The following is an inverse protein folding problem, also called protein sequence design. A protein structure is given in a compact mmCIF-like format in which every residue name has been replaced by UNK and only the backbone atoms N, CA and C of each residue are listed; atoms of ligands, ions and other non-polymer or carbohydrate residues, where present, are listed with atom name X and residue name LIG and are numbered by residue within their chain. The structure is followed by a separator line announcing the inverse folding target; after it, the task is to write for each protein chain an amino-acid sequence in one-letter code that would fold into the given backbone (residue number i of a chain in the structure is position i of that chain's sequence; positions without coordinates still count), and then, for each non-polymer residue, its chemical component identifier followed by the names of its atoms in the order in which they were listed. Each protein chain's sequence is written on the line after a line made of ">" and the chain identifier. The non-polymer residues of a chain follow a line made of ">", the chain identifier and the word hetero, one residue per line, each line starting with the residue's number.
data_IF_325986850982
#
_entry.id   IF_325986850982
#
_cell.length_a   1.000
_cell.length_b   1.000
_cell.length_c   1.000
_cell.angle_alpha   90.00
_cell.angle_beta   90.00
_cell.angle_gamma   90.00
#
_symmetry.space_group_name_H-M   'P 1'
#
loop_
_entity.id
_entity.type
_entity.pdbx_description
1 polymer ?
#
# COMPACT_ATOMS: atom_id res chain seq x y z
N UNK A 1 2.92 -4.35 -4.99
CA UNK A 1 3.38 -4.42 -3.53
C UNK A 1 4.09 -5.93 -2.63
N UNK A 2 5.82 -5.79 -2.57
CA UNK A 2 5.63 -6.96 -1.90
C UNK A 2 5.12 -7.26 -0.71
N UNK A 3 4.58 -8.75 -0.54
CA UNK A 3 4.00 -9.39 0.47
C UNK A 3 4.87 -9.21 1.65
N UNK A 4 5.00 -8.88 3.02
CA UNK A 4 5.68 -8.80 3.94
C UNK A 4 5.94 -10.42 4.36
N UNK A 5 5.12 -11.22 4.42
CA UNK A 5 4.94 -12.81 4.33
C UNK A 5 6.32 -12.92 3.71
N UNK A 6 6.15 -12.80 1.99
CA UNK A 6 7.18 -13.14 1.32
C UNK A 6 8.72 -12.82 1.55
N UNK A 7 8.42 -10.90 1.75
CA UNK A 7 9.92 -10.79 2.30
C UNK A 7 10.32 -11.68 3.46
N UNK A 8 9.60 -12.08 4.86
CA UNK A 8 10.22 -12.71 6.04
C UNK A 8 10.97 -14.43 5.48
N UNK A 9 10.07 -15.14 4.69
CA UNK A 9 10.05 -16.48 4.11
C UNK A 9 11.55 -16.66 3.23
N UNK A 10 11.80 -14.77 2.59
CA UNK A 10 13.08 -15.16 1.77
C UNK A 10 13.64 -13.84 1.80
N UNK A 11 14.12 -13.11 2.78
CA UNK A 11 14.95 -12.20 2.74
C UNK A 11 16.21 -12.08 2.27
N UNK A 12 17.10 -12.72 2.48
CA UNK A 12 18.13 -13.38 1.76
C UNK A 12 17.83 -13.19 0.00
N UNK A 13 17.32 -13.74 -0.66
CA UNK A 13 16.74 -14.13 -1.89
C UNK A 13 16.57 -12.34 -2.27
N UNK A 14 15.35 -12.06 -1.65
CA UNK A 14 14.94 -10.15 -2.21
C UNK A 14 15.97 -9.71 -2.23
N UNK A 15 16.89 -9.52 -0.76
CA UNK A 15 18.25 -8.56 -0.50
C UNK A 15 18.98 -9.18 -2.13
N UNK A 16 19.34 -9.85 -2.31
CA UNK A 16 20.12 -10.37 -3.81
C UNK A 16 19.31 -9.57 -4.77
N UNK A 17 18.57 -9.76 -4.74
CA UNK A 17 17.21 -9.55 -5.90
C UNK A 17 17.37 -7.88 -6.14
N UNK A 18 17.43 -7.13 -4.98
CA UNK A 18 17.48 -5.72 -4.95
C UNK A 18 19.08 -4.91 -5.02
N UNK A 19 19.81 -5.97 -4.47
CA UNK A 19 21.19 -5.50 -4.87
C UNK A 19 21.22 -5.59 -6.36
N UNK A 20 20.56 -6.52 -7.43
CA UNK A 20 20.54 -6.57 -9.05
C UNK A 20 19.80 -5.69 -9.58
N UNK A 21 19.15 -5.10 -8.78
CA UNK A 21 18.70 -3.82 -9.20
C UNK A 21 19.24 -2.39 -9.07
N UNK A 22 20.42 -2.47 -8.39
CA UNK A 22 21.44 -1.34 -8.10
C UNK A 22 20.38 -0.85 -7.00
N UNK A 23 19.35 -1.80 -6.43
CA UNK A 23 18.73 -0.29 -5.07
C UNK A 23 19.06 -0.46 -3.84
N UNK A 24 20.23 0.13 -3.52
CA UNK A 24 20.83 0.06 -1.33
C UNK A 24 20.13 0.72 -0.79
N UNK A 25 18.97 1.54 -1.05
CA UNK A 25 18.17 2.48 -0.43
C UNK A 25 17.33 1.95 0.37
N UNK A 26 16.76 0.50 0.64
CA UNK A 26 15.99 0.01 0.93
C UNK A 26 16.26 -0.80 2.43
N UNK A 27 16.31 -0.67 3.79
CA UNK A 27 16.54 -1.02 5.01
C UNK A 27 15.17 -2.81 5.21
N UNK A 28 15.36 -3.78 4.09
CA UNK A 28 14.86 -5.24 4.26
C UNK A 28 14.40 -5.21 5.63
N UNK A 29 15.54 -5.51 6.74
CA UNK A 29 15.56 -5.64 7.90
C UNK A 29 14.86 -4.98 8.66
N UNK A 30 14.57 -3.41 8.84
CA UNK A 30 14.06 -2.57 9.75
C UNK A 30 12.59 -2.89 9.25
N UNK A 31 12.10 -3.23 7.98
CA UNK A 31 10.36 -3.99 7.37
C UNK A 31 10.28 -5.12 8.65
N UNK A 32 11.03 -5.98 8.46
CA UNK A 32 10.93 -7.52 9.37
C UNK A 32 10.53 -7.07 11.13
N UNK A 33 11.79 -5.95 11.34
CA UNK A 33 11.59 -6.05 12.84
C UNK A 33 10.15 -5.21 13.11
N UNK A 34 9.74 -3.94 12.47
CA UNK A 34 8.74 -3.64 12.66
C UNK A 34 7.23 -4.60 11.95
N UNK A 35 7.33 -5.21 11.54
CA UNK A 35 6.31 -6.41 11.59
C UNK A 35 6.32 -7.13 12.96
N UNK A 36 7.52 -7.26 13.64
CA UNK A 36 7.39 -8.05 14.73
C UNK A 36 7.13 -7.54 15.84
N UNK A 37 7.58 -6.29 15.88
CA UNK A 37 6.54 -5.22 16.64
C UNK A 37 5.25 -5.17 16.40
N UNK A 38 4.68 -5.04 15.37
CA UNK A 38 2.99 -5.29 15.06
C UNK A 38 2.83 -6.39 15.79
N UNK A 39 3.02 -7.76 15.27
CA UNK A 39 2.76 -8.96 15.66
C UNK A 39 2.85 -9.08 17.60
N UNK A 40 3.32 -8.42 18.05
CA UNK A 40 3.86 -8.54 19.40
C UNK A 40 2.66 -7.78 20.10
N UNK A 41 2.73 -6.24 19.50
CA UNK A 41 1.31 -5.51 20.51
C UNK A 41 0.15 -5.90 20.08
N UNK A 42 0.12 -7.04 19.00
CA UNK A 42 -1.21 -7.29 18.40
C UNK A 42 -1.80 -8.68 19.44
N UNK A 43 -0.80 -9.43 19.64
CA UNK A 43 -0.73 -10.06 20.50
C UNK A 43 -1.25 -9.79 21.76
N UNK A 44 -0.53 -8.72 22.60
CA UNK A 44 -0.88 -8.23 23.69
C UNK A 44 -2.51 -7.52 23.86
N UNK A 45 -2.77 -6.67 22.47
CA UNK A 45 -4.11 -6.26 23.02
C UNK A 45 -5.05 -6.97 22.42
N UNK A 46 -4.60 -8.37 21.85
CA UNK A 46 -5.43 -9.41 21.44
C UNK A 46 -5.70 -10.24 23.22
N UNK A 47 -4.97 -10.68 23.93
CA UNK A 47 -4.56 -10.86 25.48
C UNK A 47 -5.43 -10.01 26.14
N UNK A 48 -5.34 -9.09 26.24
CA UNK A 48 -6.16 -8.05 27.08
C UNK A 48 -7.32 -7.66 26.81
N UNK A 49 -7.74 -7.76 25.62
CA UNK A 49 -9.50 -7.71 24.91
C UNK A 49 -9.60 -9.20 24.73
N UNK A 50 -9.21 -9.95 25.42
CA UNK A 50 -10.03 -11.71 25.86
C UNK A 50 -10.12 -11.49 27.32
N UNK A 51 -9.19 -10.98 27.97
CA UNK A 51 -9.41 -10.51 29.85
C UNK A 51 -10.37 -9.76 29.80
N UNK A 52 -11.19 -8.87 28.98
CA UNK A 52 -11.55 -7.61 29.02
C UNK A 52 -12.92 -8.58 29.18
N UNK A 53 -13.44 -9.24 27.85
CA UNK A 53 -14.53 -9.88 27.67
C UNK A 53 -14.91 -11.10 28.85
N UNK A 54 -13.78 -11.67 29.15
CA UNK A 54 -13.78 -12.59 30.10
C UNK A 54 -14.70 -12.04 31.68
N UNK A 55 -13.88 -10.34 31.94
CA UNK A 55 -14.25 -9.81 32.80
C UNK A 55 -15.90 -9.26 33.05
N UNK A 56 -15.90 -8.88 31.74
CA UNK A 56 -17.71 -8.18 31.33
C UNK A 56 -18.71 -9.35 31.53
N UNK A 57 -18.10 -10.39 31.18
CA UNK A 57 -19.18 -11.70 31.44
C UNK A 57 -19.14 -11.94 32.77
N UNK A 58 -18.94 -11.38 33.94
CA UNK A 58 -18.96 -11.70 35.60
C UNK A 58 -19.75 -10.80 35.80
N UNK A 59 -19.84 -9.60 35.43
CA UNK A 59 -20.95 -8.39 36.00
C UNK A 59 -22.15 -8.64 36.11
N UNK A 60 -22.95 -9.40 35.14
CA UNK A 60 -24.20 -9.41 35.27
C UNK A 60 -24.53 -10.74 36.03
N UNK A 61 -23.66 -11.28 36.68
CA UNK A 61 -23.70 -12.84 37.77
C UNK A 61 -23.21 -11.87 38.54
N UNK A 62 -22.65 -11.20 39.11
CA UNK A 62 -21.97 -10.53 40.52
C UNK A 62 -23.74 -9.29 40.94
N UNK A 63 -23.74 -8.99 40.33
CA UNK A 63 -25.29 -8.28 39.71
C UNK A 63 -26.38 -8.93 40.25
N UNK A 64 -26.61 -10.33 39.91
CA UNK A 64 -27.37 -10.98 40.08
C UNK A 64 -27.76 -11.69 41.98
N UNK A 65 -26.72 -12.12 42.09
CA UNK A 65 -26.01 -11.88 43.25
C UNK A 65 -26.33 -11.32 44.41
N UNK A 66 -26.73 -9.67 44.04
CA UNK A 66 -26.71 -8.77 45.02
C UNK A 66 -25.27 -8.06 45.21
N UNK A 67 -24.42 -8.60 44.59
CA UNK A 67 -22.79 -7.71 44.84
C UNK A 67 -22.49 -6.78 44.61
N UNK A 68 -22.87 -5.39 44.69
CA UNK A 68 -22.58 -4.74 43.88
C UNK A 68 -21.31 -3.24 44.03
N UNK A 69 -21.15 -4.07 45.31
CA UNK A 69 -19.38 -3.53 45.40
C UNK A 69 -18.79 -3.96 44.34
N UNK A 70 -18.78 -5.16 44.30
CA UNK A 70 -17.89 -6.13 43.97
C UNK A 70 -17.97 -5.63 42.22
N UNK A 71 -18.99 -5.47 41.86
CA UNK A 71 -19.21 -5.34 40.50
C UNK A 71 -18.59 -3.74 40.08
N UNK A 72 -18.87 -2.87 41.34
CA UNK A 72 -18.64 -1.50 40.88
C UNK A 72 -16.88 -1.55 40.98
N UNK A 73 -16.05 -2.57 41.59
CA UNK A 73 -14.89 -2.61 41.42
C UNK A 73 -14.66 -3.16 40.14
N UNK A 74 -15.07 -4.38 40.14
CA UNK A 74 -14.82 -4.80 38.30
C UNK A 74 -15.21 -3.48 37.14
N UNK A 75 -16.17 -2.90 37.03
CA UNK A 75 -16.28 -1.58 36.28
C UNK A 75 -15.21 -1.00 35.76
N UNK A 76 -15.03 -0.52 37.39
CA UNK A 76 -13.22 0.44 37.35
C UNK A 76 -12.32 -0.53 36.38
N UNK A 77 -12.00 -1.47 36.65
CA UNK A 77 -10.58 -2.56 36.61
C UNK A 77 -11.12 -2.59 34.66
N UNK A 78 -11.83 -2.80 34.36
CA UNK A 78 -12.44 -2.72 33.27
C UNK A 78 -12.18 -1.35 32.17
N UNK A 79 -12.55 -0.15 33.22
CA UNK A 79 -12.04 1.18 32.51
C UNK A 79 -10.95 1.24 32.25
N UNK A 80 -9.91 0.45 33.20
CA UNK A 80 -8.54 0.78 32.85
C UNK A 80 -8.18 -0.35 32.07
N UNK A 81 -8.14 -1.03 31.78
CA UNK A 81 -8.14 -2.17 30.88
C UNK A 81 -8.40 -1.61 29.09
N UNK A 82 -10.14 -1.11 29.46
CA UNK A 82 -10.21 -0.57 28.14
C UNK A 82 -9.14 1.20 27.72
N UNK A 83 -8.82 1.33 28.41
CA UNK A 83 -8.12 2.59 28.60
C UNK A 83 -6.43 2.16 28.02
N UNK A 84 -5.60 1.02 28.44
CA UNK A 84 -4.96 0.39 28.15
C UNK A 84 -5.05 -0.55 26.78
N UNK A 85 -6.37 -0.90 26.37
CA UNK A 85 -6.01 -1.18 25.01
C UNK A 85 -6.32 -0.44 24.18
N UNK A 86 -7.01 0.82 24.31
CA UNK A 86 -7.04 2.31 23.57
C UNK A 86 -5.36 2.65 23.65
N UNK A 87 -4.59 2.48 24.33
CA UNK A 87 -3.04 3.44 24.07
C UNK A 87 -2.11 1.95 23.59
N UNK A 88 -2.41 0.96 23.10
CA UNK A 88 -2.36 0.06 22.20
C UNK A 88 -2.25 -0.23 21.08
N UNK A 89 -4.06 -0.01 20.49
CA UNK A 89 -4.32 0.01 19.53
C UNK A 89 -3.47 1.14 18.39
N UNK A 90 -4.02 2.62 19.47
CA UNK A 90 -3.10 3.51 18.68
C UNK A 90 -1.76 2.89 18.46
N UNK A 91 -0.66 2.48 19.30
CA UNK A 91 1.06 2.15 18.62
C UNK A 91 1.15 1.06 17.78
N UNK A 92 -0.01 0.29 17.99
CA UNK A 92 -0.13 -0.65 16.57
C UNK A 92 -0.78 -0.07 15.41
N UNK A 93 -1.50 1.32 15.17
CA UNK A 93 -1.71 1.79 14.09
C UNK A 93 -0.88 2.41 13.30
N UNK A 94 0.19 2.96 14.41
CA UNK A 94 1.53 4.01 14.10
C UNK A 94 2.75 2.76 13.46
N UNK A 95 2.58 2.05 14.22
CA UNK A 95 3.42 0.58 13.59
C UNK A 95 3.23 0.65 12.40
N UNK A 96 1.43 0.55 11.99
CA UNK A 96 1.26 -0.31 10.76
C UNK A 96 1.34 0.81 9.98
N UNK A 97 1.06 2.18 10.03
CA UNK A 97 1.41 2.82 9.22
C UNK A 97 2.65 3.19 8.94
N UNK A 98 3.63 3.02 9.55
CA UNK A 98 5.14 2.63 9.34
C UNK A 98 5.69 2.07 8.67
N UNK A 99 4.91 0.55 8.98
CA UNK A 99 5.50 -0.52 8.09
C UNK A 99 4.70 -0.76 6.49
N UNK A 100 3.51 0.53 6.52
CA UNK A 100 3.05 0.37 5.38
C UNK A 100 3.94 1.06 4.26
N UNK A 101 4.19 2.10 4.77
CA UNK A 101 4.97 3.52 4.31
C UNK A 101 6.17 2.45 3.57
N UNK A 102 6.70 1.66 4.70
CA UNK A 102 8.09 1.54 3.83
C UNK A 102 7.24 0.47 2.78
N UNK A 103 6.77 -0.26 3.03
CA UNK A 103 6.53 -0.81 2.23
C UNK A 103 6.19 -1.02 0.49
N UNK A 104 5.35 0.16 0.90
CA UNK A 104 4.76 0.88 -0.45
C UNK A 104 6.20 1.12 -1.14
N UNK A 105 6.86 1.58 -0.56
CA UNK A 105 8.59 2.05 -1.25
C UNK A 105 9.33 0.87 -1.56
N UNK A 106 9.57 0.24 -1.41
CA UNK A 106 10.11 -1.21 -1.85
C UNK A 106 9.70 -1.68 -3.30
N UNK A 107 10.41 -1.33 -4.07
CA UNK A 107 10.30 -2.00 -5.78
C UNK A 107 10.16 -3.75 -5.65
N UNK A 108 9.46 -4.23 -6.74
CA UNK A 108 9.40 -5.35 -7.00
C UNK A 108 10.71 -5.78 -6.88
N UNK A 109 10.75 -7.27 -6.83
CA UNK A 109 11.40 -8.34 -7.22
C UNK A 109 11.72 -8.67 -8.73
N UNK A 110 12.91 -8.35 -9.41
CA UNK A 110 13.20 -8.23 -10.75
C UNK A 110 13.20 -10.08 -11.26
N UNK A 111 12.63 -10.40 -12.50
CA UNK A 111 12.44 -11.73 -13.21
C UNK A 111 13.64 -12.06 -13.03
N UNK A 112 13.56 -13.46 -13.10
CA UNK A 112 15.23 -14.02 -13.05
C UNK A 112 15.79 -14.00 -14.35
N UNK A 113 15.16 -13.96 -15.07
CA UNK A 113 15.76 -13.30 -16.65
C UNK A 113 15.85 -12.37 -17.23
N UNK A 114 15.34 -10.89 -15.90
CA UNK A 114 15.97 -9.47 -16.10
C UNK A 114 17.46 -9.53 -16.28
N UNK A 115 18.79 -9.02 -16.96
CA UNK A 115 20.19 -8.72 -17.06
C UNK A 115 20.07 -7.66 -15.96
N UNK A 116 21.70 -8.01 -15.67
CA UNK A 116 21.95 -6.77 -14.41
C UNK A 116 22.44 -5.89 -15.38
N UNK A 117 22.06 -4.64 -14.79
CA UNK A 117 22.37 -3.08 -15.32
C UNK A 117 22.26 -2.08 -14.52
N UNK A 118 22.63 -1.10 -14.97
CA UNK A 118 22.20 0.46 -14.65
C UNK A 118 21.56 1.50 -15.58
N UNK A 119 21.70 1.26 -17.02
CA UNK A 119 21.25 2.00 -17.97
C UNK A 119 20.47 0.93 -19.10
N UNK A 120 19.63 1.52 -19.71
CA UNK A 120 18.97 1.07 -20.62
C UNK A 120 19.90 0.88 -21.96
N UNK A 121 21.31 0.81 -22.17
CA UNK A 121 21.67 0.30 -22.58
C UNK A 121 22.23 -1.45 -22.14
N UNK A 122 21.98 -1.79 -20.82
CA UNK A 122 22.49 -2.55 -20.61
C UNK A 122 21.43 -3.88 -20.89
N UNK A 123 19.83 -3.14 -21.21
CA UNK A 123 18.84 -4.09 -21.57
C UNK A 123 18.71 -5.11 -22.92
N UNK A 124 18.49 -6.13 -22.80
CA UNK A 124 18.71 -7.63 -23.77
C UNK A 124 17.30 -7.43 -24.27
N UNK A 125 17.23 -7.39 -26.03
CA UNK A 125 16.01 -7.43 -26.38
C UNK A 125 15.55 -8.73 -26.85
N UNK A 126 14.49 -8.86 -26.31
CA UNK A 126 14.26 -10.23 -26.14
C UNK A 126 13.82 -10.73 -27.50
N UNK A 127 12.47 -9.54 -28.08
CA UNK A 127 11.99 -10.04 -29.44
C UNK A 127 12.05 -9.00 -29.94
N UNK A 128 12.16 -8.87 -31.18
CA UNK A 128 12.03 -8.04 -32.84
C UNK A 128 10.50 -8.25 -33.39
N UNK A 129 9.73 -8.02 -33.73
CA UNK A 129 8.64 -7.62 -34.55
C UNK A 129 8.23 -6.51 -35.47
N UNK A 130 8.60 -7.20 -36.83
CA UNK A 130 8.62 -6.75 -38.09
C UNK A 130 9.66 -5.43 -38.12
N UNK A 131 9.32 -4.54 -38.93
CA UNK A 131 11.16 -3.61 -39.33
C UNK A 131 10.30 -2.25 -39.32
N UNK A 132 10.69 -1.08 -38.90
CA UNK A 132 10.17 -0.14 -39.22
C UNK A 132 9.77 0.60 -40.62
N UNK A 133 8.46 0.82 -41.35
CA UNK A 133 8.29 1.07 -42.24
C UNK A 133 9.15 2.54 -42.69
N UNK A 134 10.60 2.69 -44.11
CA UNK A 134 10.67 3.15 -44.43
C UNK A 134 10.17 4.25 -45.29
N UNK A 135 9.81 5.33 -45.47
CA UNK A 135 9.05 6.43 -45.78
C UNK A 135 9.85 7.12 -47.22
N UNK A 136 9.46 7.04 -48.40
CA UNK A 136 10.18 7.86 -49.39
C UNK A 136 9.82 9.78 -49.47
N UNK A 137 9.24 9.81 -48.30
CA UNK A 137 8.79 11.45 -48.12
C UNK A 137 8.62 12.24 -47.05
N UNK A 138 9.04 12.93 -46.51
CA UNK A 138 9.20 14.36 -45.08
C UNK A 138 8.08 13.23 -44.61
N UNK A 139 8.17 12.81 -43.49
CA UNK A 139 6.89 12.29 -42.76
C UNK A 139 7.01 13.32 -41.31
N UNK A 140 5.71 13.76 -41.00
CA UNK A 140 5.37 14.90 -39.76
C UNK A 140 5.13 13.71 -38.96
N UNK A 141 5.59 13.84 -37.49
CA UNK A 141 4.79 13.21 -35.95
C UNK A 141 3.86 13.90 -36.14
N UNK A 142 2.92 12.56 -35.40
CA UNK A 142 1.54 12.43 -35.17
C UNK A 142 0.84 13.47 -34.63
N UNK A 143 1.17 14.32 -33.41
CA UNK A 143 1.17 15.57 -33.31
C UNK A 143 1.20 16.78 -34.15
N UNK A 144 1.87 16.63 -34.67
CA UNK A 144 2.04 17.83 -36.61
C UNK A 144 0.76 17.83 -36.80
N UNK A 145 0.77 16.65 -37.52
CA UNK A 145 -0.25 16.08 -38.25
C UNK A 145 -1.68 16.23 -37.11
N UNK A 146 -1.96 16.26 -36.28
CA UNK A 146 -3.32 16.17 -35.29
C UNK A 146 -3.79 17.67 -35.33
N UNK A 147 -2.45 18.41 -34.69
CA UNK A 147 -2.48 19.92 -35.51
C UNK A 147 -2.77 20.73 -36.54
N UNK A 148 -2.25 19.97 -37.70
CA UNK A 148 -2.50 20.71 -38.88
C UNK A 148 -3.91 20.39 -38.97
N UNK A 149 -4.55 18.77 -39.30
CA UNK A 149 -5.74 18.79 -39.40
C UNK A 149 -6.95 19.30 -38.41
N UNK A 150 -6.58 19.84 -37.36
CA UNK A 150 -7.99 20.49 -36.68
C UNK A 150 -8.28 19.28 -35.49
N UNK A 151 -7.69 18.11 -35.58
CA UNK A 151 -8.12 17.35 -34.78
C UNK A 151 -7.13 16.91 -33.18
N UNK A 152 -5.91 17.76 -32.81
CA UNK A 152 -5.54 18.11 -31.72
C UNK A 152 -5.47 19.29 -31.58
N UNK A 153 -5.80 19.51 -30.45
CA UNK A 153 -5.73 21.24 -29.74
C UNK A 153 -5.06 20.90 -28.34
N UNK A 154 -3.90 21.56 -28.52
CA UNK A 154 -2.63 21.40 -27.42
C UNK A 154 -3.34 22.81 -26.55
N UNK A 155 -3.88 23.86 -27.01
CA UNK A 155 -3.86 25.07 -26.26
C UNK A 155 -5.10 24.49 -25.61
N UNK A 156 -6.35 24.28 -26.22
CA UNK A 156 -7.80 24.10 -25.60
C UNK A 156 -7.51 22.82 -24.48
N UNK A 157 -6.63 21.61 -25.01
CA UNK A 157 -6.52 21.04 -24.43
C UNK A 157 -6.02 20.32 -23.11
N UNK A 158 -4.65 21.64 -23.22
CA UNK A 158 -3.80 21.98 -21.49
C UNK A 158 -4.58 22.40 -20.68
N UNK A 159 -5.58 23.22 -20.74
CA UNK A 159 -6.89 24.04 -19.82
C UNK A 159 -7.63 23.04 -19.17
N UNK A 160 -8.21 21.99 -20.79
CA UNK A 160 -8.76 21.28 -19.60
C UNK A 160 -8.77 20.22 -19.59
N UNK A 161 -7.68 19.44 -19.30
CA UNK A 161 -6.54 18.70 -18.92
C UNK A 161 -6.83 18.87 -17.14
N UNK A 162 -6.33 20.32 -17.06
CA UNK A 162 -7.02 20.95 -15.46
C UNK A 162 -8.12 20.87 -15.18
N UNK A 163 -8.96 21.15 -15.67
CA UNK A 163 -10.71 20.91 -15.17
C UNK A 163 -11.00 19.57 -15.42
N UNK A 164 -10.13 18.72 -16.16
CA UNK A 164 -10.86 17.34 -16.19
C UNK A 164 -10.27 16.37 -15.03
N UNK A 165 -8.94 17.09 -14.69
CA UNK A 165 -8.53 16.30 -13.23
C UNK A 165 -9.15 16.42 -12.08
N UNK A 166 -9.99 18.22 -11.72
CA UNK A 166 -11.18 17.98 -10.89
C UNK A 166 -12.41 17.55 -11.19
N UNK A 167 -13.26 17.50 -12.51
CA UNK A 167 -14.51 17.24 -12.88
C UNK A 167 -14.53 15.94 -13.08
N UNK A 168 -13.33 15.24 -13.47
CA UNK A 168 -13.26 13.75 -13.99
C UNK A 168 -14.15 12.78 -13.00
N UNK A 169 -14.49 13.26 -12.16
CA UNK A 169 -15.23 12.40 -10.77
C UNK A 169 -16.70 12.36 -11.98
N UNK A 170 -16.77 13.98 -12.06
CA UNK A 170 -18.54 13.94 -13.06
C UNK A 170 -18.21 13.96 -14.15
N UNK A 171 -17.30 14.42 -15.27
CA UNK A 171 -17.34 14.64 -16.82
C UNK A 171 -17.35 12.59 -16.82
N UNK A 172 -16.46 11.99 -16.38
CA UNK A 172 -16.29 10.26 -16.53
C UNK A 172 -17.39 9.92 -16.40
N UNK A 173 -17.98 9.97 -15.16
CA UNK A 173 -19.44 9.60 -15.03
C UNK A 173 -20.41 9.72 -15.78
N UNK A 174 -20.56 10.67 -16.62
CA UNK A 174 -21.08 10.96 -17.80
C UNK A 174 -21.13 10.44 -18.60
N UNK A 175 -19.36 10.81 -19.18
CA UNK A 175 -19.38 10.39 -20.55
C UNK A 175 -19.56 8.56 -20.67
N UNK A 176 -18.59 7.95 -19.71
CA UNK A 176 -18.41 6.35 -19.51
C UNK A 176 -19.42 5.46 -18.15
N UNK A 177 -20.26 6.54 -17.74
CA UNK A 177 -21.02 4.96 -17.00
C UNK A 177 -21.92 4.57 -18.07
N UNK A 178 -22.20 3.32 -18.05
CA UNK A 178 -22.89 2.49 -18.38
C UNK A 178 -24.97 2.66 -18.26
N UNK A 179 -24.37 3.79 -17.87
CA UNK A 179 -26.50 4.37 -17.52
C UNK A 179 -26.93 5.51 -17.75
N UNK A 180 -26.32 5.60 -19.03
CA UNK A 180 -26.20 6.67 -20.24
C UNK A 180 -26.80 6.13 -21.54
#
# INVERSE_FOLDING_TARGET
>A
MLDIKRIRENLEDIKKAMDRRGEKEFDLDAVVELDDQRRELLKEVEALKSEMNIEQKKIPQLMKEGKKEEAEAEKVKLKELSEKIKGLDEKVKKVQEELQYRLLRIPNVPNVNVPQGDTDEDNVEIRKCGEPKQFDFDFKAHWDIGTNLGILDFETGRSEERRVGKECRIGCRSRWSPYH
#
